data_IF_338584746707
#
_entry.id   IF_338584746707
#
_cell.length_a   1.000
_cell.length_b   1.000
_cell.length_c   1.000
_cell.angle_alpha   90.00
_cell.angle_beta   90.00
_cell.angle_gamma   90.00
#
_symmetry.space_group_name_H-M   'P 1'
#
loop_
_entity.id
_entity.type
_entity.pdbx_description
1 polymer ?
#
# COMPACT_ATOMS: atom_id res chain seq x y z
N UNK A 1 57.14 27.93 -36.77
CA UNK A 1 57.06 26.62 -36.28
C UNK A 1 55.90 26.57 -35.59
N UNK A 2 54.71 27.17 -35.27
CA UNK A 2 54.04 27.51 -34.36
C UNK A 2 52.20 26.84 -35.18
N UNK A 3 52.45 26.71 -36.62
CA UNK A 3 50.94 26.46 -37.02
C UNK A 3 51.10 24.21 -37.10
N UNK A 4 52.23 24.25 -37.45
CA UNK A 4 52.59 22.45 -37.76
C UNK A 4 52.29 21.90 -36.33
N UNK A 5 53.19 22.53 -35.15
CA UNK A 5 52.58 21.84 -33.43
C UNK A 5 50.69 21.49 -33.20
N UNK A 6 50.20 23.21 -33.77
CA UNK A 6 48.74 23.57 -33.86
C UNK A 6 47.81 22.06 -34.45
N UNK A 7 48.38 22.27 -35.73
CA UNK A 7 47.94 21.22 -36.41
C UNK A 7 47.97 19.27 -35.85
N UNK A 8 48.87 19.31 -35.26
CA UNK A 8 49.45 17.73 -34.96
C UNK A 8 48.32 17.51 -33.39
N UNK A 9 49.01 18.72 -32.92
CA UNK A 9 47.52 18.66 -31.10
C UNK A 9 46.17 18.45 -31.81
N UNK A 10 45.74 19.13 -32.69
CA UNK A 10 44.16 19.24 -33.38
C UNK A 10 43.99 17.89 -33.39
N UNK A 11 44.62 16.97 -35.17
CA UNK A 11 44.69 15.62 -35.09
C UNK A 11 44.50 14.93 -33.97
N UNK A 12 45.72 15.16 -32.62
CA UNK A 12 45.54 14.13 -32.09
C UNK A 12 44.56 14.18 -30.70
N UNK A 13 44.00 15.25 -30.88
CA UNK A 13 42.59 15.40 -30.19
C UNK A 13 41.47 14.87 -30.79
N UNK A 14 41.66 14.97 -32.00
CA UNK A 14 40.47 14.54 -33.15
C UNK A 14 40.79 12.93 -33.03
N UNK A 15 42.04 12.23 -32.79
CA UNK A 15 41.58 10.89 -32.88
C UNK A 15 41.31 10.57 -31.58
N UNK A 16 42.06 11.12 -30.56
CA UNK A 16 41.32 10.65 -28.86
C UNK A 16 40.26 11.02 -28.51
N UNK A 17 39.20 11.63 -29.77
CA UNK A 17 37.85 11.87 -29.18
C UNK A 17 37.22 10.94 -30.53
N UNK A 18 37.39 10.49 -31.57
CA UNK A 18 37.07 9.76 -32.02
C UNK A 18 37.39 8.04 -31.90
N UNK A 19 38.30 8.13 -31.37
CA UNK A 19 38.65 6.30 -30.07
C UNK A 19 37.94 6.60 -29.16
N UNK A 20 37.48 7.40 -28.10
CA UNK A 20 36.78 7.57 -26.79
C UNK A 20 35.31 7.13 -27.37
N UNK A 21 34.37 7.81 -28.65
CA UNK A 21 33.02 7.89 -29.06
C UNK A 21 33.17 6.48 -30.03
N UNK A 22 34.42 6.09 -30.40
CA UNK A 22 33.83 4.82 -31.07
C UNK A 22 34.18 3.65 -29.62
N UNK A 23 34.73 3.99 -28.68
CA UNK A 23 34.76 3.06 -27.62
C UNK A 23 33.46 2.74 -27.18
N UNK A 24 33.10 4.03 -26.90
CA UNK A 24 31.35 4.49 -26.53
C UNK A 24 30.63 3.60 -27.42
N UNK A 25 30.55 4.06 -28.55
CA UNK A 25 29.83 3.24 -29.31
C UNK A 25 29.55 1.91 -29.43
N UNK A 26 31.02 0.96 -29.64
CA UNK A 26 31.11 -0.16 -29.45
C UNK A 26 30.69 -0.76 -27.90
N UNK A 27 30.40 -0.27 -26.78
CA UNK A 27 30.12 -0.73 -25.77
C UNK A 27 28.69 -0.49 -25.90
N UNK A 28 27.78 0.76 -26.38
CA UNK A 28 26.33 1.05 -26.09
C UNK A 28 25.86 0.10 -27.63
N UNK A 29 26.71 -0.33 -28.23
CA UNK A 29 26.00 -1.50 -29.84
C UNK A 29 26.01 -2.60 -28.74
N UNK A 30 26.89 -2.74 -27.98
CA UNK A 30 26.85 -4.82 -26.80
C UNK A 30 25.69 -4.45 -25.90
N UNK A 31 25.66 -3.42 -25.70
CA UNK A 31 23.96 -3.29 -24.70
C UNK A 31 22.88 -2.71 -24.93
N UNK A 32 22.99 -2.71 -26.34
CA UNK A 32 21.32 -1.85 -26.64
C UNK A 32 20.61 -3.07 -27.37
N UNK A 33 21.54 -4.01 -27.66
CA UNK A 33 20.88 -5.47 -28.41
C UNK A 33 19.67 -5.76 -27.13
N UNK A 34 18.26 -5.26 -27.12
CA UNK A 34 17.19 -5.89 -26.42
C UNK A 34 16.98 -7.53 -26.72
N UNK A 35 17.89 -8.18 -27.44
CA UNK A 35 17.67 -9.57 -27.24
C UNK A 35 18.75 -9.99 -26.43
N UNK A 36 19.27 -9.38 -26.23
CA UNK A 36 20.31 -9.94 -24.42
C UNK A 36 19.28 -10.41 -23.30
N UNK A 37 18.77 -11.66 -23.57
CA UNK A 37 18.26 -12.16 -22.70
C UNK A 37 18.72 -12.25 -20.78
N UNK A 38 17.81 -11.45 -19.70
CA UNK A 38 18.96 -11.14 -18.85
C UNK A 38 18.85 -13.21 -18.14
N UNK A 39 18.77 -13.50 -18.72
CA UNK A 39 19.28 -15.70 -18.92
C UNK A 39 20.50 -15.31 -19.52
N UNK A 40 20.97 -14.53 -20.73
CA UNK A 40 21.90 -15.17 -21.00
C UNK A 40 23.42 -13.96 -20.26
N UNK A 41 23.16 -12.66 -19.39
CA UNK A 41 23.70 -12.08 -18.85
C UNK A 41 24.20 -12.77 -17.51
N UNK A 42 23.22 -13.05 -16.80
CA UNK A 42 23.40 -14.19 -15.67
C UNK A 42 24.45 -15.43 -15.60
N UNK A 43 24.38 -15.67 -17.10
CA UNK A 43 25.01 -17.20 -16.85
C UNK A 43 26.50 -16.70 -17.77
N UNK A 44 26.77 -15.47 -18.25
CA UNK A 44 27.78 -15.28 -18.63
C UNK A 44 29.01 -14.72 -17.11
N UNK A 45 28.52 -14.45 -16.26
CA UNK A 45 28.75 -13.82 -15.25
C UNK A 45 29.43 -14.81 -14.12
N UNK A 46 28.10 -16.04 -14.14
CA UNK A 46 28.76 -17.81 -13.44
C UNK A 46 29.53 -17.69 -12.77
N UNK A 47 30.71 -17.55 -13.49
CA UNK A 47 32.43 -17.91 -13.10
C UNK A 47 32.57 -16.85 -11.66
N UNK A 48 32.08 -15.69 -11.46
CA UNK A 48 32.60 -14.75 -10.73
C UNK A 48 31.63 -15.94 -8.70
N UNK A 49 32.76 -15.42 -7.99
CA UNK A 49 32.00 -16.24 -6.38
C UNK A 49 30.74 -15.09 -6.05
N UNK A 50 29.78 -15.60 -5.56
CA UNK A 50 29.17 -14.74 -4.45
C UNK A 50 29.45 -13.94 -3.62
N UNK A 51 29.37 -12.56 -3.03
CA UNK A 51 27.95 -12.10 -3.89
C UNK A 51 28.83 -11.63 -5.39
N UNK A 52 29.75 -11.16 -5.70
CA UNK A 52 30.28 -10.43 -6.71
C UNK A 52 29.80 -10.92 -8.18
N UNK A 53 29.31 -11.75 -8.69
CA UNK A 53 28.64 -12.55 -9.92
C UNK A 53 26.93 -11.51 -9.79
N UNK A 54 26.52 -11.43 -8.64
CA UNK A 54 25.29 -10.98 -8.51
C UNK A 54 25.35 -9.13 -8.39
N UNK A 55 26.14 -8.91 -7.88
CA UNK A 55 26.81 -7.29 -8.04
C UNK A 55 27.27 -6.90 -10.00
N UNK A 56 28.25 -7.46 -10.46
CA UNK A 56 28.04 -7.84 -11.75
C UNK A 56 27.54 -7.38 -12.50
N UNK A 57 26.46 -8.73 -12.43
CA UNK A 57 24.82 -8.55 -12.86
C UNK A 57 24.38 -7.60 -12.96
N UNK A 58 24.07 -6.88 -11.60
CA UNK A 58 23.11 -6.14 -11.36
C UNK A 58 24.07 -4.49 -12.12
N UNK A 59 25.19 -4.21 -12.03
CA UNK A 59 26.08 -3.43 -12.75
C UNK A 59 25.76 -3.62 -14.45
N UNK A 60 25.38 -4.71 -15.46
CA UNK A 60 25.26 -5.04 -16.44
C UNK A 60 23.73 -3.98 -16.87
N UNK A 61 23.34 -4.76 -15.77
CA UNK A 61 21.47 -4.35 -16.36
C UNK A 61 21.32 -2.44 -15.72
N UNK A 62 22.26 -2.26 -14.93
CA UNK A 62 22.34 -0.51 -15.03
C UNK A 62 22.61 0.13 -16.26
N UNK A 63 23.37 -0.52 -17.06
CA UNK A 63 24.00 0.11 -18.28
C UNK A 63 22.45 0.05 -19.51
N UNK A 64 21.79 0.92 -18.94
CA UNK A 64 20.50 0.90 -19.92
C UNK A 64 20.33 2.04 -19.83
N UNK A 65 19.17 2.33 -21.71
CA UNK A 65 18.55 3.85 -21.39
C UNK A 65 17.53 4.17 -20.78
N UNK A 66 17.69 3.40 -19.66
CA UNK A 66 16.14 3.84 -18.79
C UNK A 66 17.24 4.85 -17.49
N UNK A 67 18.52 4.81 -17.15
CA UNK A 67 19.25 5.37 -16.49
C UNK A 67 19.15 7.19 -17.27
N UNK A 68 19.10 7.56 -18.55
CA UNK A 68 19.08 8.30 -19.29
C UNK A 68 18.01 9.22 -19.69
N UNK A 69 16.96 8.70 -18.85
CA UNK A 69 15.98 9.17 -18.71
C UNK A 69 14.49 9.12 -17.57
N UNK A 70 15.24 8.51 -16.30
CA UNK A 70 14.73 8.34 -15.44
C UNK A 70 15.83 8.25 -14.16
N UNK A 71 15.41 8.66 -12.43
CA UNK A 71 16.15 8.42 -11.65
C UNK A 71 16.04 7.26 -11.17
N UNK A 72 17.10 6.40 -10.70
CA UNK A 72 16.49 5.07 -10.09
C UNK A 72 17.34 5.12 -8.44
N UNK A 73 16.17 4.24 -7.47
CA UNK A 73 16.76 3.98 -6.45
C UNK A 73 17.14 2.74 -6.14
N UNK A 74 17.73 1.48 -6.00
CA UNK A 74 18.01 0.14 -5.98
C UNK A 74 18.82 -0.29 -4.62
N UNK A 75 18.26 -0.97 -3.54
CA UNK A 75 18.81 -1.38 -2.35
C UNK A 75 18.47 -2.93 -2.63
N UNK A 76 19.21 -3.96 -2.58
CA UNK A 76 19.37 -5.56 -2.34
C UNK A 76 20.24 -5.35 -0.94
N UNK A 77 19.37 -6.47 -0.04
CA UNK A 77 19.55 -6.80 0.90
C UNK A 77 19.85 -8.34 1.29
N UNK A 78 21.13 -8.62 1.74
CA UNK A 78 21.05 -10.25 2.47
C UNK A 78 20.28 -10.25 3.99
N UNK A 79 19.44 -11.50 4.12
CA UNK A 79 18.25 -10.82 5.47
C UNK A 79 19.13 -12.67 6.22
N UNK A 80 20.04 -13.20 5.37
CA UNK A 80 20.77 -14.17 5.60
C UNK A 80 21.86 -14.00 6.73
N UNK A 81 22.64 -13.16 5.68
CA UNK A 81 24.03 -12.91 5.86
C UNK A 81 23.78 -11.59 6.76
N UNK A 82 22.51 -10.54 7.28
CA UNK A 82 22.63 -9.64 7.56
C UNK A 82 23.75 -8.31 6.81
N UNK A 83 23.65 -8.58 5.83
CA UNK A 83 24.81 -7.44 4.68
C UNK A 83 23.91 -7.11 3.79
N UNK A 84 24.41 -5.31 3.36
CA UNK A 84 24.34 -5.17 1.52
C UNK A 84 25.05 -5.64 0.79
N UNK A 85 24.02 -5.94 -0.09
CA UNK A 85 24.73 -6.77 -1.24
C UNK A 85 24.82 -5.64 -2.45
N UNK A 86 24.05 -5.01 -2.89
CA UNK A 86 23.96 -4.11 -3.68
C UNK A 86 23.30 -2.78 -3.01
N UNK A 87 24.07 -1.37 -3.94
CA UNK A 87 23.43 0.00 -3.51
C UNK A 87 23.69 0.87 -4.97
N UNK A 88 22.36 1.01 -5.46
CA UNK A 88 22.25 2.18 -6.17
C UNK A 88 21.30 3.21 -5.86
N UNK A 89 22.23 4.72 -5.69
CA UNK A 89 21.43 6.11 -5.46
C UNK A 89 20.31 5.73 -4.17
N UNK A 90 20.64 4.59 -2.93
CA UNK A 90 20.08 4.40 -1.85
C UNK A 90 19.26 5.40 -1.43
N UNK A 91 20.16 6.73 -1.07
CA UNK A 91 19.36 7.69 -0.26
C UNK A 91 18.39 8.76 -1.04
N UNK A 92 18.03 8.65 -2.79
CA UNK A 92 17.33 9.48 -3.32
C UNK A 92 16.22 9.30 -2.69
N UNK A 93 15.31 10.53 -2.48
CA UNK A 93 14.22 10.54 -2.06
C UNK A 93 13.32 10.92 -3.49
N UNK A 94 12.68 9.63 -3.67
CA UNK A 94 11.69 8.98 -4.87
C UNK A 94 10.01 8.69 -4.23
N UNK A 95 9.41 9.59 -5.03
CA UNK A 95 8.01 8.82 -4.76
C UNK A 95 7.75 7.63 -4.83
N UNK A 96 7.33 6.96 -4.31
CA UNK A 96 7.25 5.18 -3.70
C UNK A 96 6.08 4.89 -5.01
N UNK A 97 4.88 5.57 -4.98
CA UNK A 97 3.66 4.93 -5.51
C UNK A 97 3.49 4.03 -4.18
N UNK A 98 2.69 2.82 -5.04
CA UNK A 98 2.05 2.18 -3.79
C UNK A 98 2.76 0.98 -3.02
N UNK A 99 4.27 1.08 -3.23
CA UNK A 99 5.26 0.36 -2.29
C UNK A 99 5.39 0.58 -0.90
N UNK A 100 4.48 2.17 -0.55
CA UNK A 100 4.06 2.98 0.42
C UNK A 100 3.18 1.88 1.40
N UNK A 101 2.36 1.37 0.55
CA UNK A 101 1.45 0.09 1.51
C UNK A 101 2.17 -0.68 2.25
N UNK A 102 3.50 -1.28 2.19
CA UNK A 102 4.27 -2.08 2.78
C UNK A 102 4.22 -1.86 3.81
N UNK A 103 4.77 -0.13 3.74
CA UNK A 103 5.07 0.68 5.00
C UNK A 103 4.14 1.15 6.07
N UNK A 104 2.56 1.28 5.25
CA UNK A 104 1.48 1.26 6.20
C UNK A 104 1.10 -0.13 6.51
N UNK A 105 1.78 -1.72 5.92
CA UNK A 105 1.35 -2.76 6.50
C UNK A 105 2.05 -2.95 7.74
N UNK A 106 3.20 -2.70 7.62
CA UNK A 106 4.02 -3.01 8.53
C UNK A 106 4.21 -2.41 10.18
N UNK A 107 3.81 -0.87 9.62
CA UNK A 107 3.55 0.11 11.06
C UNK A 107 1.91 -0.59 11.18
N UNK A 108 0.80 -1.01 10.41
CA UNK A 108 -0.02 -0.93 11.63
C UNK A 108 -0.48 -2.85 12.16
N UNK A 109 0.98 -3.28 11.70
CA UNK A 109 1.11 -5.27 12.32
C UNK A 109 1.76 -4.42 13.65
N UNK A 110 2.80 -3.50 13.88
CA UNK A 110 3.55 -3.25 14.90
C UNK A 110 3.19 -2.35 16.05
N UNK A 111 1.85 -1.63 15.41
CA UNK A 111 1.07 -0.60 16.33
C UNK A 111 0.16 -1.38 16.56
N UNK A 112 -1.08 -2.17 15.91
CA UNK A 112 -2.18 -2.59 16.04
C UNK A 112 -2.08 -3.62 16.32
N UNK A 113 -1.13 -4.30 15.57
CA UNK A 113 -1.37 -6.11 15.95
C UNK A 113 -1.97 -7.08 15.23
N UNK A 114 -1.13 -8.28 14.99
CA UNK A 114 -2.28 -8.97 13.70
C UNK A 114 -3.82 -9.38 14.29
N UNK A 115 -4.35 -9.27 15.29
CA UNK A 115 -5.44 -9.77 15.88
C UNK A 115 -6.67 -8.46 15.95
N UNK A 116 -5.81 -7.45 15.53
CA UNK A 116 -6.29 -5.86 15.09
C UNK A 116 -7.98 -6.48 14.63
N UNK A 117 -9.11 -5.74 14.95
CA UNK A 117 -10.54 -5.52 14.43
C UNK A 117 -10.90 -4.11 13.70
N UNK A 118 -11.03 -4.11 12.83
CA UNK A 118 -11.68 -3.75 12.36
C UNK A 118 -13.35 -2.99 12.32
N UNK A 119 -13.70 -2.42 13.09
CA UNK A 119 -15.21 -2.12 13.52
C UNK A 119 -16.44 -1.25 13.09
N UNK A 120 -17.65 -1.53 12.65
CA UNK A 120 -18.30 -0.72 12.87
C UNK A 120 -19.43 -0.93 13.60
N UNK A 121 -20.09 -0.14 13.99
CA UNK A 121 -21.34 -0.68 15.17
C UNK A 121 -22.42 0.05 14.73
N UNK A 122 -23.60 -0.62 15.18
CA UNK A 122 -24.96 0.25 15.37
C UNK A 122 -25.59 0.12 16.81
N UNK A 123 -25.80 1.16 17.75
CA UNK A 123 -26.03 1.22 18.73
C UNK A 123 -27.33 2.38 18.43
N UNK A 124 -28.27 2.00 20.06
CA UNK A 124 -29.39 3.33 19.73
C UNK A 124 -30.06 3.72 21.15
N UNK A 125 -30.48 4.21 21.62
CA UNK A 125 -30.86 5.67 22.79
C UNK A 125 -32.56 5.72 23.00
N UNK A 126 -33.22 5.13 23.74
CA UNK A 126 -34.43 5.53 23.82
C UNK A 126 -35.23 4.32 24.39
N UNK A 127 -36.76 4.70 24.27
CA UNK A 127 -37.88 3.29 25.44
C UNK A 127 -38.48 2.88 23.92
N UNK A 128 -38.55 1.93 23.80
CA UNK A 128 -39.90 0.81 23.43
C UNK A 128 -41.65 1.18 23.78
N UNK A 129 -42.48 1.46 23.26
CA UNK A 129 -43.75 2.14 23.09
C UNK A 129 -44.39 0.70 22.75
N UNK A 130 -45.23 0.62 23.63
CA UNK A 130 -46.40 -0.40 23.55
C UNK A 130 -48.13 -0.22 23.28
N UNK A 131 -48.48 0.16 21.60
CA UNK A 131 -50.03 0.16 21.69
C UNK A 131 -50.85 -0.73 21.66
N UNK A 132 -51.52 -0.95 22.61
CA UNK A 132 -52.61 -1.50 22.89
C UNK A 132 -54.25 -0.92 22.80
N UNK A 133 -54.92 -2.16 21.92
CA UNK A 133 -56.43 -1.69 21.66
C UNK A 133 -57.12 -2.21 22.86
N UNK A 134 -58.73 -1.70 22.97
CA UNK A 134 -59.43 -1.85 23.97
C UNK A 134 -59.44 -3.44 24.46
N UNK A 135 -58.88 -4.36 23.91
CA UNK A 135 -59.10 -6.03 24.72
C UNK A 135 -57.41 -6.27 25.40
N UNK A 136 -56.75 -5.11 25.84
CA UNK A 136 -55.30 -5.41 25.63
C UNK A 136 -54.45 -5.83 24.92
N UNK A 137 -54.75 -6.05 23.73
CA UNK A 137 -53.87 -6.94 22.92
C UNK A 137 -52.97 -5.91 22.32
N UNK A 138 -52.05 -6.14 22.08
CA UNK A 138 -50.71 -5.27 21.43
C UNK A 138 -50.99 -5.25 19.77
N UNK A 139 -50.81 -3.77 19.07
CA UNK A 139 -51.27 -3.70 17.95
C UNK A 139 -50.10 -2.96 17.11
N UNK A 140 -49.41 -2.16 17.83
CA UNK A 140 -47.84 -1.67 17.36
C UNK A 140 -46.52 -1.73 18.69
N UNK A 141 -45.30 -1.46 18.27
CA UNK A 141 -44.48 -0.79 18.96
C UNK A 141 -43.89 -0.01 18.16
N UNK A 142 -43.35 0.89 18.82
CA UNK A 142 -42.43 2.04 18.46
C UNK A 142 -41.35 1.87 19.47
N UNK A 143 -40.29 2.52 18.50
CA UNK A 143 -39.11 2.82 19.25
C UNK A 143 -38.99 4.36 19.53
N UNK A 144 -39.23 5.27 20.65
CA UNK A 144 -39.08 6.52 20.38
C UNK A 144 -37.33 6.78 20.94
N UNK A 145 -36.53 7.18 19.97
CA UNK A 145 -35.44 7.13 20.37
C UNK A 145 -34.53 7.40 18.87
N UNK A 146 -32.99 7.76 19.08
CA UNK A 146 -32.14 7.93 18.55
C UNK A 146 -31.17 6.21 17.87
N UNK A 147 -30.72 6.70 17.10
CA UNK A 147 -29.80 5.14 16.84
C UNK A 147 -28.69 5.42 15.89
N UNK A 148 -27.61 5.49 16.35
CA UNK A 148 -25.91 5.65 15.62
C UNK A 148 -25.46 4.29 15.30
N UNK A 149 -25.10 4.81 14.06
CA UNK A 149 -23.92 4.02 13.12
C UNK A 149 -22.69 4.77 13.42
N UNK A 150 -21.99 3.82 14.05
CA UNK A 150 -20.40 4.26 14.13
C UNK A 150 -19.59 3.87 13.45
N UNK A 151 -18.73 5.04 12.29
CA UNK A 151 -18.12 4.57 11.41
C UNK A 151 -16.61 4.26 12.21
N UNK A 152 -15.75 2.91 11.75
CA UNK A 152 -14.45 2.61 12.30
C UNK A 152 -13.52 2.40 10.64
N UNK A 153 -14.12 2.74 9.74
CA UNK A 153 -13.52 3.23 8.60
C UNK A 153 -12.85 1.85 8.45
N UNK A 154 -14.10 0.93 8.00
CA UNK A 154 -13.82 -0.43 7.91
C UNK A 154 -14.26 -0.45 6.51
N UNK A 155 -13.19 -0.64 5.40
CA UNK A 155 -13.67 -0.76 4.01
C UNK A 155 -13.78 -2.00 3.39
N UNK A 156 -14.27 -3.52 3.95
CA UNK A 156 -15.09 -4.38 3.77
C UNK A 156 -16.44 -4.47 3.89
N UNK A 157 -16.93 -3.63 4.83
CA UNK A 157 -18.17 -3.04 5.24
C UNK A 157 -19.21 -3.48 4.16
N UNK A 158 -20.03 -4.20 3.89
CA UNK A 158 -20.69 -4.83 2.66
C UNK A 158 -21.79 -5.23 3.02
N UNK A 159 -23.27 -5.39 2.01
CA UNK A 159 -24.67 -5.67 2.00
C UNK A 159 -25.21 -6.71 3.10
N UNK A 160 -23.91 -8.24 3.44
CA UNK A 160 -24.26 -8.66 4.20
C UNK A 160 -24.20 -8.07 5.73
N UNK A 161 -22.99 -7.55 5.90
CA UNK A 161 -23.42 -6.49 7.41
C UNK A 161 -24.02 -5.71 7.52
N UNK A 162 -24.68 -4.99 6.45
CA UNK A 162 -25.79 -4.06 6.93
C UNK A 162 -27.47 -5.19 6.93
N UNK A 163 -27.06 -6.19 5.85
CA UNK A 163 -28.23 -6.73 6.72
C UNK A 163 -28.48 -7.69 8.12
N UNK A 164 -27.13 -7.64 8.54
CA UNK A 164 -27.18 -8.21 9.86
C UNK A 164 -27.86 -6.64 11.12
N UNK A 165 -27.01 -5.76 10.15
CA UNK A 165 -28.06 -4.29 11.23
C UNK A 165 -29.20 -4.21 11.08
N UNK A 166 -29.84 -4.36 9.70
CA UNK A 166 -31.10 -4.41 10.00
C UNK A 166 -32.05 -5.38 10.52
N UNK A 167 -31.29 -6.36 11.02
CA UNK A 167 -31.76 -7.66 11.63
C UNK A 167 -31.55 -7.49 12.93
N UNK A 168 -30.41 -6.63 13.27
CA UNK A 168 -30.85 -6.22 15.09
C UNK A 168 -31.57 -5.45 15.41
N UNK A 169 -32.01 -4.49 14.90
CA UNK A 169 -33.22 -3.56 14.77
C UNK A 169 -34.30 -4.48 15.01
N UNK A 170 -34.46 -5.48 13.40
CA UNK A 170 -36.41 -5.60 13.63
C UNK A 170 -36.12 -7.23 15.11
N UNK A 171 -34.87 -7.03 15.62
CA UNK A 171 -34.75 -8.09 16.59
C UNK A 171 -35.71 -7.12 18.49
N UNK A 172 -35.51 -5.98 18.10
CA UNK A 172 -36.24 -5.09 18.61
C UNK A 172 -37.57 -4.89 18.94
N UNK A 173 -38.04 -5.71 18.14
CA UNK A 173 -39.63 -5.98 17.30
C UNK A 173 -40.29 -5.15 17.33
N UNK A 174 -40.05 -3.61 16.83
CA UNK A 174 -40.38 -2.41 16.53
C UNK A 174 -41.24 -2.29 15.21
N UNK A 175 -42.30 -1.97 15.06
CA UNK A 175 -42.86 -1.57 14.10
C UNK A 175 -42.38 -0.17 13.24
N UNK A 176 -41.90 0.59 13.94
CA UNK A 176 -41.99 2.14 13.76
C UNK A 176 -40.84 2.95 14.38
N UNK A 177 -39.43 3.38 13.84
CA UNK A 177 -39.03 4.26 14.98
C UNK A 177 -39.00 5.83 14.25
N UNK A 178 -39.19 6.42 15.58
CA UNK A 178 -39.49 7.52 15.28
C UNK A 178 -38.22 8.14 16.73
N UNK A 179 -37.57 9.43 15.41
CA UNK A 179 -36.36 9.93 15.83
C UNK A 179 -35.24 9.90 15.09
N UNK A 180 -34.39 9.73 15.41
CA UNK A 180 -32.96 10.50 14.29
C UNK A 180 -32.31 9.03 13.77
N UNK A 181 -31.56 9.34 12.65
CA UNK A 181 -30.37 8.53 12.57
C UNK A 181 -29.23 8.95 12.19
N UNK A 182 -28.14 8.61 12.57
CA UNK A 182 -27.07 9.28 13.35
C UNK A 182 -26.01 8.39 12.44
N UNK A 183 -25.13 9.04 11.90
CA UNK A 183 -23.60 9.09 11.26
C UNK A 183 -22.60 9.26 12.60
N UNK A 184 -22.10 8.44 12.97
CA UNK A 184 -20.74 8.58 14.11
C UNK A 184 -19.53 9.01 13.20
N UNK A 185 -19.06 9.58 12.69
CA UNK A 185 -17.54 9.58 11.89
C UNK A 185 -16.49 10.41 12.54
N UNK A 186 -16.72 10.08 13.50
CA UNK A 186 -15.79 11.06 14.76
C UNK A 186 -14.25 10.21 14.43
N UNK A 187 -14.36 9.15 13.88
CA UNK A 187 -12.95 8.18 13.75
C UNK A 187 -12.07 8.70 13.16
N UNK A 188 -11.89 9.55 12.28
CA UNK A 188 -10.98 10.43 11.88
C UNK A 188 -11.63 11.93 11.51
N UNK A 189 -11.08 13.14 11.22
CA UNK A 189 -11.06 14.36 10.77
C UNK A 189 -11.77 14.53 9.40
N UNK A 190 -12.72 15.63 9.04
CA UNK A 190 -13.75 15.38 7.80
C UNK A 190 -12.97 15.81 6.45
N UNK A 191 -12.06 15.46 6.42
CA UNK A 191 -10.91 15.40 4.87
C UNK A 191 -11.77 14.13 4.17
N UNK A 192 -12.02 14.67 2.51
CA UNK A 192 -12.54 13.50 2.72
C UNK A 192 -11.73 13.04 1.18
N UNK A 193 -10.05 13.86 1.00
CA UNK A 193 -9.47 13.62 0.14
C UNK A 193 -7.94 12.85 0.98
N UNK A 194 -7.17 12.47 0.39
CA UNK A 194 -5.46 12.01 1.11
C UNK A 194 -4.78 13.85 0.59
N UNK A 195 -3.88 14.13 1.80
CA UNK A 195 -3.38 15.35 1.20
C UNK A 195 -2.22 14.92 0.11
N UNK A 196 -2.29 15.79 -0.70
CA UNK A 196 -1.54 16.11 -2.04
C UNK A 196 -1.95 14.64 -3.17
N UNK A 197 -3.60 14.15 -3.04
CA UNK A 197 -4.21 13.77 -4.27
C UNK A 197 -4.67 14.68 -5.03
N UNK A 198 -4.91 14.40 -6.27
CA UNK A 198 -5.81 15.31 -7.47
C UNK A 198 -6.77 14.95 -7.16
N UNK A 199 -7.68 16.16 -7.39
CA UNK A 199 -9.25 16.19 -7.32
C UNK A 199 -9.97 15.73 -8.47
N UNK A 200 -9.13 15.42 -9.24
CA UNK A 200 -10.08 14.92 -10.61
C UNK A 200 -9.57 12.96 -10.70
N UNK A 201 -8.78 12.82 -10.29
CA UNK A 201 -8.56 11.60 -10.63
C UNK A 201 -9.43 10.66 -9.30
N UNK A 202 -9.99 9.44 -9.94
CA UNK A 202 -11.10 8.44 -9.63
C UNK A 202 -10.14 7.95 -7.64
N UNK A 203 -10.43 9.16 -6.93
CA UNK A 203 -10.17 8.88 -5.05
C UNK A 203 -11.16 7.83 -4.67
N UNK A 204 -10.61 6.77 -4.04
CA UNK A 204 -11.40 6.85 -3.03
C UNK A 204 -12.32 7.62 -1.91
N UNK A 205 -13.28 7.55 -1.28
CA UNK A 205 -14.00 8.63 -0.74
C UNK A 205 -13.34 7.99 0.79
N UNK A 206 -12.54 9.01 1.55
CA UNK A 206 -12.12 9.02 3.21
C UNK A 206 -13.16 8.86 3.60
N UNK A 207 -14.14 8.65 4.00
CA UNK A 207 -15.10 8.13 5.18
C UNK A 207 -15.13 7.14 6.07
N UNK A 208 -15.42 7.28 7.46
CA UNK A 208 -15.16 6.13 8.45
C UNK A 208 -16.41 5.10 8.49
N UNK A 209 -17.58 5.39 7.58
CA UNK A 209 -18.62 4.88 7.68
C UNK A 209 -18.92 4.70 6.05
N UNK A 210 -18.48 3.36 5.39
CA UNK A 210 -18.62 2.88 4.21
C UNK A 210 -19.97 2.14 4.21
N UNK A 211 -20.39 1.62 2.56
CA UNK A 211 -21.16 0.26 2.34
C UNK A 211 -20.73 0.13 0.98
N UNK A 212 -19.93 -0.61 0.65
CA UNK A 212 -19.33 -1.36 -0.70
C UNK A 212 -18.74 -0.31 -1.12
N UNK A 213 -17.34 0.04 -0.16
CA UNK A 213 -16.51 1.42 -0.45
C UNK A 213 -17.37 3.01 -1.06
N UNK A 214 -18.58 3.11 -0.66
CA UNK A 214 -19.19 3.91 -1.28
C UNK A 214 -19.95 4.82 0.01
N UNK A 215 -19.92 6.40 -0.06
CA UNK A 215 -20.81 6.77 0.81
C UNK A 215 -21.94 7.05 1.05
N UNK A 216 -22.71 5.79 1.27
CA UNK A 216 -24.63 5.78 0.85
C UNK A 216 -24.59 4.89 2.50
N UNK A 217 -24.25 4.81 3.56
CA UNK A 217 -24.28 3.80 4.67
C UNK A 217 -25.53 4.29 4.89
N UNK A 218 -26.36 5.20 5.44
CA UNK A 218 -27.81 5.53 5.94
C UNK A 218 -28.62 5.47 5.20
N UNK A 219 -28.50 6.12 4.02
CA UNK A 219 -29.52 5.61 2.66
C UNK A 219 -29.70 4.06 2.78
N UNK A 220 -28.71 3.22 2.77
CA UNK A 220 -28.94 1.91 2.26
C UNK A 220 -29.30 1.39 3.87
N UNK A 221 -29.07 1.80 4.62
CA UNK A 221 -29.40 1.13 6.08
C UNK A 221 -31.12 1.20 6.20
N UNK A 222 -31.52 2.78 6.21
CA UNK A 222 -32.95 2.93 5.69
C UNK A 222 -34.11 2.46 4.86
N UNK A 223 -33.08 2.23 3.67
CA UNK A 223 -33.78 1.11 2.31
C UNK A 223 -34.28 0.03 2.95
N UNK A 224 -32.91 -0.61 3.66
CA UNK A 224 -33.17 -1.93 4.40
C UNK A 224 -34.31 -1.85 5.16
N UNK A 225 -34.28 -1.21 5.99
CA UNK A 225 -35.54 -0.82 7.44
C UNK A 225 -37.06 -1.24 7.07
N UNK A 226 -37.05 -0.43 5.62
CA UNK A 226 -38.17 0.08 5.15
C UNK A 226 -38.68 -1.44 4.01
N UNK A 227 -37.43 -1.96 3.38
CA UNK A 227 -37.74 -3.21 2.76
C UNK A 227 -38.17 -4.24 4.04
N UNK A 228 -37.73 -4.20 5.23
CA UNK A 228 -38.17 -5.05 6.90
C UNK A 228 -39.48 -4.36 7.12
N UNK A 229 -40.29 -3.63 6.23
CA UNK A 229 -41.70 -3.49 7.13
C UNK A 229 -41.61 -2.28 8.40
N UNK A 230 -40.40 -1.81 8.62
CA UNK A 230 -40.44 -0.77 9.65
C UNK A 230 -40.79 0.79 9.07
N UNK A 231 -41.59 0.92 9.64
CA UNK A 231 -41.64 2.53 9.23
C UNK A 231 -40.73 3.73 10.08
N UNK A 232 -40.31 4.43 8.99
CA UNK A 232 -39.51 5.55 9.41
C UNK A 232 -40.32 6.83 9.34
N UNK A 233 -40.06 7.17 10.76
CA UNK A 233 -40.79 8.65 10.76
C UNK A 233 -39.37 9.46 11.66
N UNK A 234 -38.01 9.43 10.62
CA UNK A 234 -36.67 9.70 11.28
C UNK A 234 -36.04 10.59 10.13
N UNK A 235 -35.01 11.28 10.82
CA UNK A 235 -34.21 12.08 9.63
C UNK A 235 -32.51 11.73 10.09
N UNK A 236 -32.05 11.69 9.04
CA UNK A 236 -30.18 11.48 8.94
C UNK A 236 -30.27 12.82 9.43
N UNK A 237 -28.98 12.32 10.33
CA UNK A 237 -27.76 13.40 10.85
C UNK A 237 -26.21 12.91 10.55
N UNK A 238 -25.72 13.91 11.18
CA UNK A 238 -24.15 13.60 11.96
C UNK A 238 -24.33 13.65 13.19
N UNK A 239 -23.67 13.01 13.91
CA UNK A 239 -23.53 13.16 15.53
C UNK A 239 -22.70 11.92 16.08
N UNK A 240 -21.55 12.76 16.97
CA UNK A 240 -21.05 11.84 18.16
C UNK A 240 -21.82 10.97 19.05
N UNK A 241 -21.85 9.45 18.68
CA UNK A 241 -22.44 8.97 19.79
C UNK A 241 -22.26 8.81 21.12
N UNK A 242 -23.13 9.19 21.74
CA UNK A 242 -23.16 10.10 23.14
C UNK A 242 -22.93 8.77 24.20
N UNK A 243 -22.73 9.15 25.23
CA UNK A 243 -22.66 7.62 26.65
C UNK A 243 -24.15 7.36 26.80
N UNK A 244 -24.02 5.91 27.47
CA UNK A 244 -25.60 5.50 27.61
C UNK A 244 -26.33 5.29 26.56
N UNK A 245 -25.80 4.77 25.34
CA UNK A 245 -26.25 4.24 24.27
C UNK A 245 -26.27 2.86 24.45
N UNK A 246 -27.16 1.94 24.06
CA UNK A 246 -26.90 0.29 24.06
C UNK A 246 -26.65 -0.26 22.88
N UNK A 247 -25.68 -1.36 22.59
CA UNK A 247 -25.12 -1.57 21.40
C UNK A 247 -26.39 -2.89 20.56
N UNK A 248 -26.81 -2.44 19.72
CA UNK A 248 -27.45 -3.75 19.08
C UNK A 248 -26.52 -4.73 17.52
N UNK A 249 -25.69 -4.25 17.30
CA UNK A 249 -24.48 -5.13 16.55
C UNK A 249 -23.18 -4.41 16.40
N UNK A 250 -22.13 -5.06 16.16
CA UNK A 250 -21.10 -4.79 15.90
C UNK A 250 -20.47 -5.71 14.92
N UNK A 251 -20.33 -4.99 14.10
CA UNK A 251 -19.40 -5.74 12.47
C UNK A 251 -18.33 -6.02 12.64
N UNK A 252 -16.83 -6.71 12.49
CA UNK A 252 -15.64 -6.75 12.54
C UNK A 252 -15.69 -7.65 11.22
N UNK A 253 -14.16 -7.20 10.78
CA UNK A 253 -13.05 -7.27 10.30
C UNK A 253 -11.19 -7.65 10.62
N UNK A 254 -10.97 -8.42 9.92
CA UNK A 254 -9.62 -8.68 10.68
C UNK A 254 -9.00 -8.22 9.99
N UNK A 255 -7.60 -7.96 10.58
CA UNK A 255 -6.30 -7.38 10.29
C UNK A 255 -6.49 -7.90 8.73
N UNK A 256 -5.64 -9.37 8.39
CA UNK A 256 -5.46 -9.84 7.64
C UNK A 256 -6.58 -10.23 6.14
N UNK A 257 -8.15 -9.61 6.68
CA UNK A 257 -8.79 -9.55 5.54
C UNK A 257 -8.45 -8.48 4.87
N UNK A 258 -8.29 -7.46 5.98
CA UNK A 258 -8.44 -5.77 5.14
C UNK A 258 -6.70 -5.98 4.50
N UNK A 259 -5.99 -6.66 5.10
CA UNK A 259 -4.21 -6.40 4.07
C UNK A 259 -4.04 -7.45 2.77
N UNK A 260 -4.48 -8.30 2.85
CA UNK A 260 -4.94 -9.27 1.83
C UNK A 260 -5.25 -8.29 0.10
N UNK A 261 -6.43 -7.31 0.17
CA UNK A 261 -7.17 -6.60 -0.88
C UNK A 261 -6.17 -5.60 -1.32
N UNK A 262 -5.71 -5.12 0.17
CA UNK A 262 -4.57 -3.72 -0.19
C UNK A 262 -3.10 -4.09 -0.73
N UNK A 263 -2.73 -5.56 -0.44
CA UNK A 263 -1.29 -5.94 -1.18
C UNK A 263 -1.34 -6.30 -2.63
N UNK A 264 -2.49 -7.56 -2.38
CA UNK A 264 -2.60 -8.26 -3.90
C UNK A 264 -3.10 -7.41 -4.76
N UNK A 265 -3.99 -6.39 -4.56
CA UNK A 265 -5.43 -5.65 -5.78
C UNK A 265 -4.38 -4.17 -5.56
N UNK A 266 -3.55 -4.20 -4.47
CA UNK A 266 -3.07 -2.35 -3.91
C UNK A 266 -4.29 -2.07 -4.13
N UNK A 267 -4.82 -2.12 -3.32
CA UNK A 267 -6.54 -1.30 -2.70
C UNK A 267 -6.12 -0.23 -2.16
N UNK A 268 -6.47 1.15 -2.60
CA UNK A 268 -5.78 2.43 -1.85
C UNK A 268 -6.73 2.64 -0.65
N UNK A 269 -8.12 2.45 -1.09
CA UNK A 269 -9.05 2.59 0.17
C UNK A 269 -8.61 1.87 1.53
N UNK A 270 -8.24 0.53 1.34
CA UNK A 270 -7.84 -0.29 2.30
C UNK A 270 -6.44 0.16 2.72
N UNK A 271 -5.58 0.69 2.34
CA UNK A 271 -4.34 1.47 2.95
C UNK A 271 -4.63 2.51 3.83
N UNK A 272 -5.12 3.39 2.77
CA UNK A 272 -5.72 4.57 4.18
C UNK A 272 -6.86 4.47 5.16
N UNK A 273 -7.64 3.33 5.03
CA UNK A 273 -8.56 2.71 6.12
C UNK A 273 -7.46 2.02 7.27
N UNK A 274 -6.76 1.58 6.82
CA UNK A 274 -5.41 1.04 7.79
C UNK A 274 -4.49 2.48 8.74
N UNK A 275 -4.38 3.30 7.67
CA UNK A 275 -3.07 4.40 7.79
C UNK A 275 -4.41 5.33 9.35
N UNK A 276 -5.65 5.35 8.62
CA UNK A 276 -6.66 6.08 9.41
C UNK A 276 -7.00 5.41 11.18
N UNK A 277 -6.48 3.88 11.04
CA UNK A 277 -6.63 2.60 12.16
C UNK A 277 -5.43 3.57 12.73
N UNK A 278 -4.28 3.83 12.57
CA UNK A 278 -2.89 4.23 13.17
C UNK A 278 -3.30 5.75 13.84
N UNK A 279 -4.09 6.44 13.11
CA UNK A 279 -4.40 8.47 13.14
C UNK A 279 -5.38 8.28 14.16
N UNK A 280 -6.39 6.63 14.40
CA UNK A 280 -7.15 7.13 15.27
C UNK A 280 -6.33 6.42 17.24
N UNK A 281 -5.44 5.65 16.45
CA UNK A 281 -5.29 4.40 17.45
C UNK A 281 -4.07 5.78 18.62
N UNK A 282 -3.53 6.68 17.88
CA UNK A 282 -2.81 7.86 18.18
C UNK A 282 -3.25 9.47 18.98
N UNK A 283 -4.35 9.66 17.92
CA UNK A 283 -4.74 10.68 18.30
C UNK A 283 -6.25 10.72 19.01
N UNK A 284 -7.19 9.76 18.99
CA UNK A 284 -8.42 9.42 19.11
C UNK A 284 -9.07 10.04 18.10
N UNK A 285 -10.31 10.28 18.49
CA UNK A 285 -11.15 11.12 17.83
C UNK A 285 -11.05 12.09 16.72
N UNK A 286 -11.47 12.51 15.54
CA UNK A 286 -10.98 13.53 15.10
C UNK A 286 -9.66 13.52 14.44
N UNK A 287 -8.81 12.02 14.43
CA UNK A 287 -7.68 11.98 14.11
C UNK A 287 -7.08 12.41 12.88
N UNK A 288 -6.06 13.10 12.37
CA UNK A 288 -5.52 13.53 11.49
C UNK A 288 -4.84 12.83 10.90
N UNK A 289 -4.59 12.98 9.34
CA UNK A 289 -2.97 12.13 9.21
C UNK A 289 -1.74 12.63 9.59
N UNK A 290 -1.45 13.15 10.44
CA UNK A 290 -0.25 13.99 10.83
C UNK A 290 -0.50 12.74 12.12
N UNK A 291 -0.94 12.13 12.85
CA UNK A 291 -1.10 11.08 13.66
C UNK A 291 -0.39 9.70 13.39
N UNK A 292 -1.33 9.21 12.04
CA UNK A 292 -0.64 7.93 11.29
C UNK A 292 0.84 8.37 11.05
N UNK A 293 1.52 9.25 10.46
CA UNK A 293 2.18 10.29 10.10
C UNK A 293 3.61 9.77 11.19
N UNK A 294 3.28 10.52 12.63
CA UNK A 294 3.86 9.63 13.41
C UNK A 294 3.85 8.09 13.85
N UNK A 295 2.75 7.53 13.98
CA UNK A 295 2.93 6.48 13.85
C UNK A 295 4.07 5.32 13.10
N UNK A 296 4.19 6.18 11.38
CA UNK A 296 5.31 5.30 10.74
C UNK A 296 6.43 5.74 11.32
N UNK A 297 6.66 6.82 11.98
CA UNK A 297 7.93 7.97 11.88
C UNK A 297 8.28 6.95 13.57
N UNK A 298 7.17 6.65 14.25
CA UNK A 298 8.46 5.99 15.55
C UNK A 298 8.48 4.45 14.87
N UNK A 299 8.18 3.64 13.81
CA UNK A 299 8.60 2.47 13.89
C UNK A 299 9.55 2.48 12.62
N UNK A 300 9.52 3.58 11.82
CA UNK A 300 11.26 4.07 10.85
C UNK A 300 12.29 4.15 11.86
N UNK A 301 12.11 4.83 13.11
CA UNK A 301 13.28 4.78 14.67
C UNK A 301 12.86 3.75 15.04
N UNK A 302 12.74 2.48 15.00
CA UNK A 302 12.67 1.53 15.67
C UNK A 302 13.41 0.39 15.02
N UNK A 303 13.23 0.71 13.68
CA UNK A 303 13.72 -0.20 12.18
C UNK A 303 15.33 1.10 11.94
N UNK A 304 15.93 1.42 12.75
CA UNK A 304 17.17 2.72 13.09
C UNK A 304 16.95 3.49 11.96
N UNK A 305 16.17 4.16 11.20
CA UNK A 305 16.03 4.78 10.25
C UNK A 305 15.50 6.20 11.11
N UNK A 306 16.50 7.11 10.86
CA UNK A 306 16.40 8.89 10.71
C UNK A 306 14.71 9.33 10.24
N UNK A 307 13.34 9.38 10.68
CA UNK A 307 12.51 9.96 9.64
C UNK A 307 12.59 11.40 9.33
N UNK A 308 13.30 12.16 9.52
CA UNK A 308 13.59 13.76 9.16
C UNK A 308 13.88 13.98 7.59
N UNK A 309 14.40 12.89 6.98
CA UNK A 309 14.43 13.11 5.69
C UNK A 309 13.22 13.03 4.62
N UNK A 310 12.29 12.08 5.10
CA UNK A 310 10.95 11.72 4.20
C UNK A 310 9.35 11.89 5.09
N UNK A 311 8.91 11.99 3.76
CA UNK A 311 7.52 12.48 3.99
C UNK A 311 6.41 11.46 3.77
N UNK A 312 5.50 11.10 4.74
CA UNK A 312 4.37 10.61 4.14
C UNK A 312 3.19 11.09 4.43
N UNK A 313 2.54 11.27 3.15
CA UNK A 313 1.71 11.98 3.20
C UNK A 313 -0.04 11.39 3.41
N UNK A 314 0.11 10.17 2.79
CA UNK A 314 -0.72 9.01 3.37
C UNK A 314 -0.73 7.61 3.09
N UNK A 315 -0.99 6.93 3.56
CA UNK A 315 -1.03 5.01 3.44
C UNK A 315 -0.76 4.58 2.46
N UNK A 316 -1.22 4.99 1.20
CA UNK A 316 -1.41 4.10 -0.07
C UNK A 316 -0.42 4.71 -0.89
N UNK A 317 0.35 6.10 -1.05
CA UNK A 317 1.12 6.18 -1.85
C UNK A 317 0.64 6.59 -3.32
N UNK A 318 -0.91 7.01 -3.14
CA UNK A 318 -1.32 7.84 -4.03
C UNK A 318 -0.48 9.42 -4.07
N UNK A 319 -0.58 10.20 -3.37
CA UNK A 319 -0.02 11.07 -2.89
C UNK A 319 1.19 11.50 -3.78
N UNK A 320 1.30 12.92 -4.20
CA UNK A 320 2.38 13.37 -5.08
C UNK A 320 3.63 14.10 -4.14
N UNK A 321 3.40 14.12 -2.75
CA UNK A 321 3.84 14.53 -1.96
C UNK A 321 4.86 13.09 -0.86
N UNK A 322 4.19 12.38 -1.22
CA UNK A 322 4.99 11.15 -0.18
C UNK A 322 6.64 10.94 -0.74
N UNK A 323 7.59 10.96 -0.15
CA UNK A 323 8.93 10.89 -0.76
C UNK A 323 9.28 9.59 0.46
N UNK A 324 10.01 8.88 -0.04
CA UNK A 324 11.00 7.72 0.09
C UNK A 324 12.03 7.38 -0.32
N UNK A 325 12.77 6.11 0.29
CA UNK A 325 14.13 5.93 -0.53
C UNK A 325 14.01 4.78 -0.44
N UNK A 326 14.99 3.93 -1.55
CA UNK A 326 15.10 2.21 -1.73
C UNK A 326 15.78 2.08 -0.33
N UNK A 327 17.02 2.45 0.11
CA UNK A 327 17.21 2.22 1.42
C UNK A 327 16.29 2.14 2.91
N UNK A 328 15.35 3.28 3.09
CA UNK A 328 14.46 3.15 3.86
C UNK A 328 13.75 2.35 3.59
N UNK A 329 12.87 2.02 2.65
CA UNK A 329 11.84 0.75 2.28
C UNK A 329 12.47 -0.57 2.88
N UNK A 330 13.96 -0.95 2.65
CA UNK A 330 15.09 -2.44 2.43
C UNK A 330 15.01 -2.27 4.17
N UNK A 331 15.46 -0.99 4.89
CA UNK A 331 15.46 -1.57 6.16
C UNK A 331 13.93 -1.18 7.06
N UNK A 332 12.94 -0.99 6.44
CA UNK A 332 11.11 -1.38 6.89
C UNK A 332 11.44 -2.91 6.87
N UNK A 333 11.29 -3.57 5.57
CA UNK A 333 11.39 -4.97 5.24
C UNK A 333 12.19 -5.33 6.09
N UNK A 334 13.46 -5.16 6.24
CA UNK A 334 14.72 -5.72 7.07
C UNK A 334 13.73 -5.87 8.65
N UNK A 335 13.36 -4.68 8.85
CA UNK A 335 12.31 -4.49 10.15
C UNK A 335 11.56 -5.69 10.53
N UNK A 336 10.41 -6.14 9.38
CA UNK A 336 9.50 -6.82 9.65
C UNK A 336 9.84 -8.08 9.46
N UNK A 337 11.34 -8.52 8.64
CA UNK A 337 11.54 -10.04 8.83
C UNK A 337 12.06 -10.31 10.28
N UNK A 338 12.76 -9.11 10.89
CA UNK A 338 13.20 -9.98 11.86
C UNK A 338 12.09 -9.97 12.77
N UNK A 339 11.07 -9.81 13.03
CA UNK A 339 9.40 -9.80 13.60
C UNK A 339 8.51 -10.45 13.06
N UNK A 340 8.59 -12.27 13.19
CA UNK A 340 7.69 -12.80 13.00
C UNK A 340 6.37 -12.80 12.63
N UNK A 341 5.69 -12.04 13.90
CA UNK A 341 4.23 -11.22 13.88
C UNK A 341 3.70 -10.22 13.52
N UNK A 342 4.93 -9.90 12.33
CA UNK A 342 4.88 -8.59 11.42
C UNK A 342 5.20 -9.52 9.95
N UNK A 343 6.24 -10.08 9.89
CA UNK A 343 6.77 -11.15 8.00
C UNK A 343 6.28 -11.82 8.46
N UNK A 344 5.41 -12.77 8.91
CA UNK A 344 3.78 -14.10 8.10
C UNK A 344 3.00 -13.23 7.59
N UNK A 345 2.23 -12.12 8.03
CA UNK A 345 1.20 -11.47 7.69
C UNK A 345 1.42 -10.72 6.42
N UNK A 346 2.91 -9.83 6.74
CA UNK A 346 2.77 -9.03 5.36
C UNK A 346 3.58 -10.21 4.21
N UNK A 347 4.39 -11.09 4.49
CA UNK A 347 4.64 -12.04 3.05
C UNK A 347 3.80 -12.52 2.56
N UNK A 348 2.66 -13.30 3.36
CA UNK A 348 1.38 -13.83 2.79
C UNK A 348 0.55 -12.97 2.26
N UNK A 349 0.58 -12.04 2.26
CA UNK A 349 -0.34 -10.71 1.57
C UNK A 349 0.18 -9.94 0.23
N UNK A 350 1.53 -10.35 0.43
CA UNK A 350 2.24 -9.82 -0.91
C UNK A 350 1.87 -10.46 -1.82
N UNK A 351 2.04 -9.89 -2.89
CA UNK A 351 1.67 -10.09 -4.78
C UNK A 351 2.75 -11.03 -5.16
N UNK A 352 2.40 -12.52 -5.60
CA UNK A 352 3.56 -13.40 -5.99
C UNK A 352 3.88 -13.55 -7.88
N UNK A 353 5.16 -13.81 -8.33
CA UNK A 353 5.81 -13.21 -9.10
C UNK A 353 5.16 -15.02 -10.23
N UNK A 354 4.19 -14.70 -11.38
CA UNK A 354 3.42 -15.43 -12.43
C UNK A 354 2.75 -16.04 -11.57
N UNK A 355 2.38 -15.93 -10.19
CA UNK A 355 0.59 -16.70 -9.09
C UNK A 355 -0.48 -15.67 -9.32
N UNK A 356 -0.11 -14.16 -8.79
CA UNK A 356 -1.16 -13.44 -8.30
C UNK A 356 -1.26 -12.49 -7.98
N UNK A 357 -2.32 -11.44 -7.78
CA UNK A 357 -2.01 -9.67 -7.40
C UNK A 357 -1.34 -9.16 -8.71
N UNK A 358 -0.67 -8.26 -8.63
CA UNK A 358 -0.01 -7.80 -9.43
C UNK A 358 0.98 -7.94 -9.95
N UNK A 359 1.24 -9.20 -9.76
CA UNK A 359 2.31 -9.90 -10.01
C UNK A 359 2.24 -10.81 -10.92
N UNK A 360 0.72 -11.14 -10.76
CA UNK A 360 0.24 -12.57 -12.12
C UNK A 360 1.10 -12.37 -13.14
N UNK A 361 0.98 -11.61 -14.01
CA UNK A 361 1.55 -11.62 -15.46
C UNK A 361 2.79 -10.93 -15.36
N UNK A 362 3.99 -11.02 -14.23
CA UNK A 362 5.11 -10.87 -14.74
C UNK A 362 6.33 -12.45 -13.58
N UNK A 363 7.47 -11.86 -14.44
CA UNK A 363 7.92 -13.48 -14.20
C UNK A 363 8.12 -14.66 -14.44
N UNK A 364 6.73 -14.84 -14.58
CA UNK A 364 5.86 -16.51 -14.74
C UNK A 364 6.41 -18.01 -15.43
N UNK A 365 7.84 -17.40 -16.13
CA UNK A 365 8.26 -17.82 -16.98
C UNK A 365 10.11 -18.10 -16.63
N UNK A 366 10.34 -17.55 -14.99
CA UNK A 366 11.66 -17.15 -14.86
C UNK A 366 12.43 -17.84 -13.67
N UNK A 367 13.02 -17.86 -13.04
CA UNK A 367 13.58 -17.83 -11.43
C UNK A 367 12.67 -17.37 -10.56
N UNK A 368 12.32 -16.12 -10.80
CA UNK A 368 11.56 -15.31 -9.95
C UNK A 368 10.53 -16.15 -9.63
N UNK A 369 9.77 -16.86 -10.81
CA UNK A 369 8.28 -17.39 -10.57
C UNK A 369 8.18 -18.45 -9.40
N UNK A 370 7.00 -18.15 -8.67
CA UNK A 370 6.45 -18.33 -7.10
C UNK A 370 7.52 -17.86 -5.85
N UNK A 371 8.35 -17.22 -6.39
CA UNK A 371 9.67 -16.79 -5.70
C UNK A 371 9.52 -15.61 -5.19
N UNK A 372 9.45 -14.39 -6.12
CA UNK A 372 9.29 -13.11 -5.78
C UNK A 372 8.13 -13.22 -5.41
N UNK A 373 8.07 -12.25 -3.76
CA UNK A 373 6.97 -11.51 -3.05
C UNK A 373 7.25 -10.10 -3.27
N UNK A 374 6.18 -9.47 -3.81
CA UNK A 374 6.73 -8.18 -3.95
C UNK A 374 5.52 -7.37 -3.92
N UNK A 375 5.13 -5.95 -3.39
CA UNK A 375 4.56 -5.16 -3.23
C UNK A 375 5.10 -4.07 -4.75
N UNK A 376 4.23 -4.11 -5.92
CA UNK A 376 4.03 -3.24 -6.76
C UNK A 376 4.21 -1.55 -6.41
N UNK A 377 4.17 -1.08 -7.33
CA UNK A 377 3.64 0.92 -6.98
C UNK A 377 4.00 1.67 -8.58
N UNK A 378 2.68 2.01 -8.85
CA UNK A 378 2.95 2.93 -10.16
C UNK A 378 1.93 3.91 -9.97
N UNK A 379 2.33 5.15 -10.42
CA UNK A 379 1.51 6.69 -10.49
C UNK A 379 1.71 7.10 -11.79
N UNK A 380 1.59 8.26 -12.15
CA UNK A 380 1.85 8.43 -13.09
C UNK A 380 3.75 9.50 -12.92
N UNK A 381 4.24 8.82 -13.99
CA UNK A 381 5.88 8.96 -14.03
C UNK A 381 6.83 8.23 -13.11
N UNK A 382 6.27 7.24 -12.10
CA UNK A 382 7.17 6.16 -11.11
C UNK A 382 6.41 5.01 -11.25
N UNK A 383 7.47 3.44 -11.35
CA UNK A 383 6.86 2.38 -11.30
C UNK A 383 8.29 2.11 -9.70
N UNK A 384 7.79 1.27 -9.27
CA UNK A 384 8.35 0.56 -8.00
C UNK A 384 7.88 -0.22 -7.71
N UNK A 385 8.94 -1.40 -7.28
CA UNK A 385 8.75 -2.92 -6.90
C UNK A 385 9.72 -3.22 -5.50
N UNK A 386 9.08 -3.78 -4.55
CA UNK A 386 10.10 -3.73 -3.02
C UNK A 386 9.28 -5.00 -2.53
N UNK A 387 10.03 -5.86 -1.74
CA UNK A 387 9.90 -7.51 -1.24
C UNK A 387 10.54 -7.97 -0.92
N UNK A 388 10.65 -9.41 -1.29
CA UNK A 388 11.55 -10.49 -0.60
C UNK A 388 11.60 -11.60 -1.74
N UNK A 389 12.69 -12.12 -1.75
CA UNK A 389 13.08 -13.51 -2.96
C UNK A 389 13.93 -14.16 -1.67
N UNK A 390 14.15 -15.74 -2.29
CA UNK A 390 15.44 -16.52 -2.27
C UNK A 390 16.33 -16.76 -2.81
N UNK A 391 17.44 -16.51 -3.12
CA UNK A 391 18.67 -16.57 -4.37
C UNK A 391 18.43 -18.29 -4.22
N UNK A 392 19.37 -18.21 -5.84
CA UNK A 392 19.65 -19.54 -5.86
C UNK A 392 20.61 -20.28 -4.68
N UNK A 393 21.21 -20.21 -3.82
CA UNK A 393 21.99 -19.99 -3.07
C UNK A 393 21.53 -20.71 -1.67
N UNK A 394 20.24 -20.26 -1.72
CA UNK A 394 19.30 -20.45 -0.22
C UNK A 394 19.02 -19.07 0.84
N UNK A 395 19.58 -18.26 0.62
CA UNK A 395 19.82 -16.81 0.86
C UNK A 395 18.56 -16.04 0.40
N UNK A 396 17.70 -15.89 1.84
CA UNK A 396 16.82 -14.96 1.45
C UNK A 396 17.07 -13.59 1.68
N UNK A 397 16.52 -12.87 0.58
CA UNK A 397 16.90 -11.37 0.27
C UNK A 397 15.91 -10.30 0.54
N UNK A 398 15.64 -9.10 0.80
CA UNK A 398 15.03 -7.96 0.16
C UNK A 398 15.38 -7.13 -0.31
N UNK A 399 14.40 -6.26 -0.90
CA UNK A 399 14.99 -5.44 -2.35
C UNK A 399 14.16 -4.21 -2.17
N UNK A 400 14.10 -2.79 -2.71
CA UNK A 400 13.51 -1.92 -3.57
C UNK A 400 13.96 -1.35 -4.19
N UNK A 401 13.34 -1.16 -5.37
CA UNK A 401 13.52 -0.67 -6.63
C UNK A 401 12.77 0.57 -7.11
N UNK A 402 13.03 1.57 -7.31
CA UNK A 402 12.22 2.97 -7.33
C UNK A 402 12.37 3.15 -8.53
N UNK A 403 11.66 3.48 -9.81
CA UNK A 403 11.98 4.35 -11.00
C UNK A 403 10.91 5.74 -11.05
N UNK A 404 11.75 6.84 -10.85
CA UNK A 404 11.26 8.04 -11.00
C UNK A 404 11.70 8.82 -12.20
N UNK A 405 10.38 9.60 -13.01
CA UNK A 405 10.67 10.21 -14.28
C UNK A 405 10.11 9.36 -15.59
N UNK A 406 9.42 8.11 -15.57
CA UNK A 406 9.42 7.31 -16.43
C UNK A 406 8.55 8.00 -17.54
N UNK A 407 8.29 7.70 -18.70
CA UNK A 407 7.18 8.00 -19.60
C UNK A 407 6.35 7.06 -19.45
N UNK A 408 7.02 5.40 -19.93
CA UNK A 408 6.11 5.10 -19.92
C UNK A 408 6.70 3.67 -18.61
N UNK A 409 5.78 2.87 -17.99
CA UNK A 409 5.59 2.01 -17.08
C UNK A 409 6.60 0.80 -17.29
N UNK A 410 6.52 0.30 -18.86
CA UNK A 410 6.92 -1.08 -19.15
C UNK A 410 8.74 -1.51 -19.44
N UNK A 411 9.31 -0.07 -19.55
CA UNK A 411 10.80 -0.42 -19.38
C UNK A 411 10.98 -0.23 -17.95
N UNK A 412 10.67 0.39 -16.96
CA UNK A 412 11.05 0.02 -15.48
C UNK A 412 10.45 -1.28 -15.31
N UNK A 413 9.55 -1.46 -16.09
CA UNK A 413 9.27 -3.15 -15.08
C UNK A 413 9.97 -4.13 -15.61
N UNK A 414 9.97 -3.97 -16.92
CA UNK A 414 11.18 -4.93 -17.51
C UNK A 414 13.02 -4.64 -16.61
N UNK A 415 13.26 -3.80 -16.51
CA UNK A 415 14.41 -3.54 -15.12
C UNK A 415 14.23 -4.50 -14.12
N UNK A 416 13.04 -4.22 -13.39
CA UNK A 416 12.63 -4.60 -12.57
C UNK A 416 12.64 -6.13 -12.16
N UNK A 417 12.07 -6.52 -13.34
CA UNK A 417 12.04 -7.89 -13.58
C UNK A 417 12.68 -8.78 -14.15
N UNK A 418 13.94 -8.25 -14.62
CA UNK A 418 15.18 -8.82 -14.34
C UNK A 418 16.08 -8.76 -13.50
N UNK A 419 16.62 -7.45 -12.89
CA UNK A 419 16.77 -7.62 -11.35
C UNK A 419 16.23 -8.47 -10.66
N UNK A 420 14.95 -8.59 -10.67
CA UNK A 420 13.86 -9.76 -9.40
C UNK A 420 14.83 -11.56 -10.23
N UNK A 421 14.72 -11.75 -11.41
CA UNK A 421 15.59 -12.73 -12.07
C UNK A 421 17.19 -13.18 -11.64
N UNK A 422 17.41 -11.59 -11.78
CA UNK A 422 19.22 -11.99 -11.23
C UNK A 422 19.23 -12.87 -10.13
N UNK A 423 18.77 -11.74 -9.45
CA UNK A 423 18.27 -12.37 -7.75
C UNK A 423 18.42 -13.57 -7.29
N UNK A 424 17.43 -14.09 -7.78
CA UNK A 424 16.52 -15.45 -8.11
C UNK A 424 17.23 -16.65 -8.92
N UNK A 425 18.20 -16.15 -10.07
CA UNK A 425 18.95 -17.41 -10.31
C UNK A 425 21.06 -17.25 -10.34
N UNK A 426 21.39 -16.13 -9.77
CA UNK A 426 22.47 -16.17 -9.51
C UNK A 426 22.73 -16.47 -8.19
N UNK A 427 24.38 -17.27 -7.66
CA UNK A 427 24.31 -17.88 -6.52
C UNK A 427 26.02 -17.91 -6.50
#
# INVERSE_FOLDING_TARGET
>A
MNRLKFILLVLGLLVTLQMSAQYQEDKVTILTDDSLSTESVVDSLQPLPWPENLQACIDTLLFTKLLDISDIGLVIWDLTADSCLYAFHPRHRLRPASTMKAMTAITALDKLGSDYLFRTQLRYKGRIIEYRDSTDAITGKTLEGDIWCIGGMDPLFAADDMRMFANAIRELNVDTIRGNLYADLSHKDKDRLGEGWCWDDDNPSLSPLLIDRKDKFLDKLMQQLRNARIYLDTQQGEQVCPSGTIELCTRTHTMDEVLQPMMKNSNNLFAEAMFYQLANRMGGKWATAKYARTAVQQVMTKAGIDPKPYYIADGSGLSLYSYLSAEMEVKMLRFAYQNRNIYDHLYASMPIAGVDGTLSGRMGKTSAAHNVHAKTGTVTGVSSLAGYCTAANGHVLCFSIINQGVQSHAPARAFQDRVCVAMCRVY
#
